data_IF_471304453621
#
_entry.id   IF_471304453621
#
_cell.length_a   1.000
_cell.length_b   1.000
_cell.length_c   1.000
_cell.angle_alpha   90.00
_cell.angle_beta   90.00
_cell.angle_gamma   90.00
#
_symmetry.space_group_name_H-M   'P 1'
#
loop_
_entity.id
_entity.type
_entity.pdbx_description
1 polymer ?
#
# COMPACT_ATOMS: atom_id res chain seq x y z
N UNK A 1 8.70 5.95 10.77
CA UNK A 1 9.72 4.52 11.94
C UNK A 1 8.81 4.12 12.50
N UNK A 2 7.48 4.29 13.40
CA UNK A 2 6.52 3.71 13.65
C UNK A 2 5.67 2.60 12.89
N UNK A 3 5.69 2.88 11.67
CA UNK A 3 4.70 2.17 10.42
C UNK A 3 5.94 0.68 10.22
N UNK A 4 6.70 1.06 9.88
CA UNK A 4 7.96 -0.42 9.50
C UNK A 4 7.92 -1.07 11.21
N UNK A 5 7.59 -0.81 12.28
CA UNK A 5 7.76 -1.11 13.81
C UNK A 5 6.61 -1.83 13.86
N UNK A 6 5.17 -1.53 13.63
CA UNK A 6 4.17 -2.57 13.66
C UNK A 6 4.07 -3.52 12.69
N UNK A 7 4.57 -3.20 11.61
CA UNK A 7 4.48 -4.13 10.30
C UNK A 7 5.58 -5.50 11.11
N UNK A 8 6.87 -4.99 11.13
CA UNK A 8 8.05 -6.38 12.07
C UNK A 8 7.14 -6.74 13.51
N UNK A 9 6.42 -6.29 13.98
CA UNK A 9 5.48 -6.19 15.89
C UNK A 9 4.79 -7.41 14.84
N UNK A 10 3.56 -7.11 13.86
CA UNK A 10 2.66 -8.02 13.45
C UNK A 10 3.33 -9.70 12.76
N UNK A 11 4.64 -9.36 11.53
CA UNK A 11 5.17 -10.47 11.32
C UNK A 11 5.86 -11.05 12.24
N UNK A 12 6.44 -10.64 13.49
CA UNK A 12 7.13 -10.79 14.76
C UNK A 12 6.42 -12.40 15.51
N UNK A 13 4.81 -11.37 15.84
CA UNK A 13 3.54 -12.30 16.59
C UNK A 13 3.12 -13.80 15.54
N UNK A 14 3.05 -13.45 14.01
CA UNK A 14 3.19 -14.51 12.88
C UNK A 14 4.42 -15.50 13.09
N UNK A 15 5.46 -15.10 13.41
CA UNK A 15 6.44 -15.85 13.73
C UNK A 15 6.88 -16.61 15.09
N UNK A 16 6.51 -15.79 16.20
CA UNK A 16 6.08 -16.30 17.15
C UNK A 16 5.20 -17.53 17.35
N UNK A 17 4.12 -17.66 17.20
CA UNK A 17 3.05 -18.49 16.62
C UNK A 17 3.35 -19.94 16.23
N UNK A 18 4.53 -19.46 15.18
CA UNK A 18 5.22 -20.79 14.71
C UNK A 18 6.51 -21.65 15.19
N UNK A 19 7.08 -21.08 16.27
CA UNK A 19 8.14 -21.38 17.54
C UNK A 19 8.09 -23.00 17.28
N UNK A 20 7.72 -23.77 16.03
CA UNK A 20 8.08 -25.14 16.03
C UNK A 20 8.74 -25.17 14.42
N UNK A 21 8.36 -24.65 13.42
CA UNK A 21 8.92 -25.06 12.08
C UNK A 21 10.07 -24.95 11.32
N UNK A 22 10.42 -25.15 10.51
CA UNK A 22 11.38 -24.88 9.32
C UNK A 22 11.25 -23.59 9.39
N UNK A 23 12.78 -23.19 8.88
CA UNK A 23 13.48 -22.12 8.31
C UNK A 23 12.55 -21.49 6.67
N UNK A 24 12.43 -22.21 6.12
CA UNK A 24 11.37 -21.79 5.14
C UNK A 24 10.01 -21.84 5.38
N UNK A 25 9.62 -21.97 6.51
CA UNK A 25 7.95 -21.31 6.87
C UNK A 25 8.46 -19.61 7.16
N UNK A 26 9.78 -19.28 8.30
CA UNK A 26 9.89 -18.53 8.60
C UNK A 26 10.31 -17.36 7.42
N UNK A 27 10.60 -17.53 6.45
CA UNK A 27 10.84 -16.42 4.62
C UNK A 27 9.05 -16.45 4.14
N UNK A 28 8.76 -17.55 4.33
CA UNK A 28 7.07 -17.16 3.89
C UNK A 28 6.39 -15.96 4.48
N UNK A 29 6.63 -16.21 6.20
CA UNK A 29 6.25 -15.00 7.00
C UNK A 29 6.65 -13.66 6.60
N UNK A 30 7.77 -13.46 6.87
CA UNK A 30 8.15 -12.40 6.31
C UNK A 30 8.34 -12.12 5.07
N UNK A 31 7.93 -12.56 4.11
CA UNK A 31 7.67 -12.00 2.83
C UNK A 31 6.07 -11.94 2.61
N UNK A 32 5.30 -12.18 3.21
CA UNK A 32 3.51 -12.52 3.08
C UNK A 32 3.45 -10.73 3.25
N UNK A 33 2.02 -10.60 2.76
CA UNK A 33 0.85 -9.56 3.36
C UNK A 33 0.50 -9.36 4.04
N UNK A 34 0.22 -8.32 4.60
CA UNK A 34 -0.27 -8.15 6.49
C UNK A 34 -1.73 -7.33 6.40
N UNK A 35 -2.66 -8.09 6.51
CA UNK A 35 -3.95 -6.96 6.69
C UNK A 35 -3.81 -5.74 7.53
N UNK A 36 -4.11 -4.46 6.58
CA UNK A 36 -4.04 -3.32 6.67
C UNK A 36 -5.07 -2.39 8.15
N UNK A 37 -6.16 -3.65 8.82
CA UNK A 37 -6.40 -3.41 9.98
C UNK A 37 -5.33 -4.35 11.38
N UNK A 38 -4.57 -5.28 11.17
CA UNK A 38 -3.37 -6.12 12.38
C UNK A 38 -2.44 -4.78 12.32
N UNK A 39 -2.03 -3.91 11.55
CA UNK A 39 -1.05 -2.90 11.10
C UNK A 39 -1.58 -2.19 11.97
N UNK A 40 -2.76 -1.56 11.80
CA UNK A 40 -3.61 -0.22 12.26
C UNK A 40 -3.69 -0.76 13.87
N UNK A 41 -3.99 -1.53 14.34
CA UNK A 41 -4.56 -1.96 15.75
C UNK A 41 -2.99 -2.05 16.99
N UNK A 42 -1.94 -1.92 16.22
CA UNK A 42 -0.87 -1.84 16.90
C UNK A 42 -0.05 -0.73 16.74
N UNK A 43 -0.56 0.34 15.62
CA UNK A 43 -0.28 1.95 15.38
C UNK A 43 -0.77 2.79 16.74
N UNK A 44 -1.90 2.51 16.71
CA UNK A 44 -2.74 3.51 17.55
C UNK A 44 -3.83 2.15 18.47
N UNK A 45 -4.00 2.68 20.18
CA UNK A 45 -5.68 1.82 20.70
C UNK A 45 -6.70 2.72 19.74
N UNK A 46 -7.78 2.28 18.98
CA UNK A 46 -8.31 3.30 18.47
C UNK A 46 -9.67 2.86 19.89
N UNK A 47 -10.84 3.85 20.51
CA UNK A 47 -11.90 3.57 20.78
C UNK A 47 -12.86 3.06 19.90
N UNK A 48 -13.77 2.43 20.42
CA UNK A 48 -14.94 1.73 19.79
C UNK A 48 -15.33 2.62 18.54
N UNK A 49 -15.77 3.70 18.65
CA UNK A 49 -16.44 4.77 17.94
C UNK A 49 -15.62 4.69 16.89
N UNK A 50 -13.89 5.38 17.04
CA UNK A 50 -12.80 4.99 15.78
C UNK A 50 -12.89 4.10 14.94
N UNK A 51 -13.05 2.56 16.24
CA UNK A 51 -12.62 1.83 14.67
C UNK A 51 -13.60 1.01 14.68
N UNK A 52 -14.93 1.84 14.46
CA UNK A 52 -16.39 1.35 13.74
C UNK A 52 -16.22 2.03 12.34
N UNK A 53 -15.65 3.50 12.63
CA UNK A 53 -15.39 4.70 11.40
C UNK A 53 -14.30 4.25 10.75
N UNK A 54 -13.28 3.73 11.02
CA UNK A 54 -12.20 2.65 10.10
C UNK A 54 -12.53 1.86 9.58
N UNK A 55 -13.36 0.63 9.98
CA UNK A 55 -14.06 -0.20 9.53
C UNK A 55 -15.11 0.34 7.70
N UNK A 56 -16.02 1.16 8.37
CA UNK A 56 -16.67 1.82 7.70
C UNK A 56 -16.14 2.23 6.21
N UNK A 57 -14.77 3.14 6.76
CA UNK A 57 -13.70 4.03 5.63
C UNK A 57 -13.14 2.50 4.88
N UNK A 58 -13.02 1.62 5.26
CA UNK A 58 -12.27 0.51 4.91
C UNK A 58 -13.09 -0.12 3.86
N UNK A 59 -14.50 -0.56 4.48
CA UNK A 59 -15.78 -1.51 3.63
C UNK A 59 -16.28 -0.22 2.44
N UNK A 60 -16.40 1.06 2.43
CA UNK A 60 -16.27 1.76 1.61
C UNK A 60 -15.52 2.38 0.42
N UNK A 61 -14.39 2.05 1.16
CA UNK A 61 -13.11 1.94 -0.30
C UNK A 61 -13.47 0.65 -1.16
N UNK A 62 -13.69 -0.70 -0.37
CA UNK A 62 -13.70 -2.04 -0.74
C UNK A 62 -15.31 -1.82 -1.82
N UNK A 63 -16.00 -1.36 -1.34
CA UNK A 63 -17.28 -1.17 -2.27
C UNK A 63 -16.94 -0.49 -4.22
N UNK A 64 -16.34 0.64 -3.61
CA UNK A 64 -15.64 0.97 -5.26
C UNK A 64 -14.38 -0.07 -5.94
N UNK A 65 -14.02 -1.13 -5.53
CA UNK A 65 -13.23 -2.42 -6.01
C UNK A 65 -14.02 -3.69 -6.28
N UNK A 66 -15.12 -3.25 -5.94
CA UNK A 66 -16.02 -4.39 -6.46
C UNK A 66 -16.17 -6.20 -6.22
N UNK A 67 -15.66 -6.03 -5.46
CA UNK A 67 -15.39 -7.43 -4.47
C UNK A 67 -16.60 -7.42 -2.76
N UNK A 68 -16.82 -8.53 -3.05
CA UNK A 68 -18.37 -8.99 -1.88
C UNK A 68 -16.78 -9.27 -0.62
N UNK A 69 -16.78 -9.17 0.34
CA UNK A 69 -15.36 -9.02 1.75
C UNK A 69 -14.46 -9.01 0.84
N UNK A 70 -13.92 -7.67 0.87
CA UNK A 70 -12.77 -7.33 0.52
C UNK A 70 -11.85 -7.36 1.77
N UNK A 71 -11.02 -7.83 2.30
CA UNK A 71 -9.88 -7.55 2.52
C UNK A 71 -8.81 -6.61 2.46
N UNK A 72 -8.57 -5.29 2.86
CA UNK A 72 -7.15 -4.32 2.83
C UNK A 72 -5.85 -4.61 3.18
N UNK A 73 -5.73 -5.28 2.06
CA UNK A 73 -4.09 -5.93 2.47
C UNK A 73 -2.61 -5.05 2.38
N UNK A 74 -1.83 -5.33 2.82
CA UNK A 74 -0.56 -4.27 2.27
C UNK A 74 0.67 -5.19 2.69
N UNK A 75 1.31 -4.71 1.30
CA UNK A 75 2.62 -5.49 1.30
C UNK A 75 3.72 -4.34 1.25
N UNK A 76 4.57 -4.20 3.09
CA UNK A 76 5.15 -3.05 3.33
C UNK A 76 6.51 -3.60 3.55
N UNK A 77 8.05 -2.86 3.10
CA UNK A 77 9.22 -3.51 3.46
C UNK A 77 10.23 -2.17 4.23
N UNK A 78 10.21 -0.87 3.33
CA UNK A 78 10.26 0.00 3.08
C UNK A 78 10.03 0.51 2.38
N UNK A 79 10.27 2.49 2.54
CA UNK A 79 9.86 3.97 2.15
C UNK A 79 10.94 4.17 0.41
N UNK A 80 10.52 4.43 -0.18
CA UNK A 80 11.01 5.31 -1.13
C UNK A 80 10.73 6.66 -1.24
N UNK A 81 11.59 7.43 -1.45
CA UNK A 81 11.58 9.08 -0.81
C UNK A 81 11.60 9.63 -2.30
N UNK A 82 10.24 10.16 -2.57
CA UNK A 82 9.83 10.44 -4.29
C UNK A 82 10.17 11.96 -3.92
N UNK A 83 11.40 12.52 -4.88
CA UNK A 83 11.73 13.48 -5.26
C UNK A 83 10.92 14.86 -5.46
N UNK A 84 9.87 14.45 -5.95
CA UNK A 84 8.83 15.16 -6.56
C UNK A 84 7.29 14.92 -6.21
N UNK A 85 6.66 16.06 -6.36
CA UNK A 85 5.33 16.23 -6.25
C UNK A 85 4.71 15.47 -6.96
N UNK A 86 3.30 14.90 -6.36
CA UNK A 86 2.90 13.66 -7.11
C UNK A 86 1.47 14.49 -7.36
N UNK A 87 0.99 14.52 -8.62
CA UNK A 87 -0.26 15.32 -9.17
C UNK A 87 -1.01 13.77 -9.39
N UNK A 88 -0.98 12.91 -9.96
CA UNK A 88 -1.54 11.39 -10.25
C UNK A 88 -1.12 10.23 -9.70
N UNK A 89 -1.82 9.00 -9.22
CA UNK A 89 -1.11 7.96 -8.67
C UNK A 89 -2.31 6.61 -9.66
N UNK A 90 -1.70 6.23 -10.46
CA UNK A 90 -2.66 5.04 -11.27
C UNK A 90 -2.44 3.58 -10.11
N UNK A 91 -3.34 3.42 -10.62
CA UNK A 91 -3.85 1.62 -9.75
C UNK A 91 -2.45 0.51 -10.28
N UNK A 92 -2.31 0.76 -11.33
CA UNK A 92 -0.90 -0.11 -12.06
C UNK A 92 0.08 0.34 -11.30
N UNK A 93 0.72 1.87 -10.96
CA UNK A 93 1.98 2.12 -10.02
C UNK A 93 2.01 1.67 -8.79
N UNK A 94 0.48 1.66 -8.03
CA UNK A 94 -0.04 1.46 -6.78
C UNK A 94 0.19 -0.23 -6.24
N UNK A 95 0.13 -1.20 -7.76
CA UNK A 95 0.40 -2.72 -7.97
C UNK A 95 1.64 -2.92 -7.79
N UNK A 96 2.73 -1.69 -8.95
CA UNK A 96 4.18 -2.11 -8.71
C UNK A 96 4.72 -2.14 -7.42
N UNK A 97 4.02 -1.07 -6.83
CA UNK A 97 4.97 -0.47 -5.25
C UNK A 97 4.50 -1.38 -4.46
N UNK A 98 3.07 -1.81 -4.32
CA UNK A 98 2.57 -2.89 -3.47
C UNK A 98 3.70 -4.61 -3.65
N UNK A 99 3.68 -4.80 -4.79
CA UNK A 99 4.72 -5.83 -5.27
C UNK A 99 6.07 -6.05 -4.48
N UNK A 100 6.19 -5.01 -5.04
CA UNK A 100 8.17 -4.36 -4.40
C UNK A 100 7.90 -3.60 -3.08
N UNK A 101 6.90 -4.20 -2.11
CA UNK A 101 6.95 -3.88 -0.25
C UNK A 101 7.17 -2.70 -0.32
N UNK A 102 6.95 -1.62 -1.39
CA UNK A 102 7.32 0.31 -1.34
C UNK A 102 6.20 0.53 -0.74
N UNK A 103 6.52 1.73 0.45
CA UNK A 103 5.71 2.80 0.64
C UNK A 103 6.34 3.77 0.32
N UNK A 104 5.11 5.32 -0.14
CA UNK A 104 5.84 6.19 -0.77
C UNK A 104 6.40 7.13 0.29
N UNK A 105 7.14 8.20 0.15
CA UNK A 105 7.30 9.10 1.17
C UNK A 105 7.74 10.44 0.29
N UNK A 106 7.14 11.63 0.17
CA UNK A 106 7.31 12.75 0.04
C UNK A 106 8.31 12.99 0.29
N UNK A 107 9.63 13.72 -0.43
CA UNK A 107 10.62 14.45 -0.44
C UNK A 107 9.97 16.08 0.06
N UNK A 108 9.42 16.57 -0.28
CA UNK A 108 8.78 18.01 0.11
C UNK A 108 7.54 18.39 0.35
N UNK A 109 7.50 19.04 1.00
CA UNK A 109 6.20 19.24 1.65
C UNK A 109 4.88 19.33 0.71
N UNK A 110 4.67 18.59 0.42
CA UNK A 110 3.26 18.47 -0.33
C UNK A 110 2.14 18.57 0.54
N UNK A 111 1.13 19.83 0.32
CA UNK A 111 -0.28 19.98 1.29
C UNK A 111 -0.99 18.71 1.68
N UNK A 112 -1.15 18.19 2.90
CA UNK A 112 -2.41 16.99 2.74
C UNK A 112 -1.66 15.52 2.78
N UNK A 113 -0.36 15.64 2.19
CA UNK A 113 0.22 14.31 2.03
C UNK A 113 1.90 14.60 2.62
N UNK A 114 2.09 13.55 3.47
CA UNK A 114 3.59 13.30 3.35
C UNK A 114 3.79 11.81 2.91
N UNK A 115 3.19 11.00 2.73
CA UNK A 115 3.29 9.70 1.87
C UNK A 115 2.02 9.07 1.70
N UNK A 116 2.57 7.61 1.22
CA UNK A 116 1.52 6.72 0.54
C UNK A 116 1.90 5.79 1.01
N UNK A 117 0.83 4.92 1.40
CA UNK A 117 1.14 3.30 1.57
C UNK A 117 -0.12 2.73 0.30
N UNK A 118 0.61 2.00 -0.82
CA UNK A 118 -0.41 1.17 -1.53
C UNK A 118 -1.41 -0.19 -0.67
N UNK A 119 -2.44 -0.25 -1.21
CA UNK A 119 -3.34 -1.16 -0.54
C UNK A 119 -4.13 -2.12 -1.38
N UNK A 120 -3.99 -3.18 -1.22
CA UNK A 120 -4.65 -4.04 -2.44
C UNK A 120 -6.23 -4.22 -1.47
N UNK A 121 -7.09 -4.17 -2.49
CA UNK A 121 -8.61 -4.66 -2.35
C UNK A 121 -9.43 -5.18 -2.55
N UNK A 122 -9.25 -6.95 -2.42
CA UNK A 122 -9.42 -8.07 -2.75
C UNK A 122 -9.08 -9.16 -1.56
N UNK A 123 -9.36 -10.03 -2.28
CA UNK A 123 -9.51 -11.33 -1.93
C UNK A 123 -8.05 -12.54 -2.45
N UNK A 124 -6.88 -12.28 -2.00
CA UNK A 124 -5.81 -13.01 -2.35
C UNK A 124 -5.84 -14.31 -2.83
N UNK A 125 -7.05 -15.28 -1.93
CA UNK A 125 -7.19 -16.37 -2.24
C UNK A 125 -7.91 -16.95 -3.21
N UNK A 126 -8.56 -15.91 -4.04
CA UNK A 126 -9.05 -16.27 -5.48
C UNK A 126 -8.40 -15.76 -6.47
N UNK A 127 -7.77 -16.78 -8.15
CA UNK A 127 -7.58 -16.29 -8.54
C UNK A 127 -8.47 -14.88 -9.46
N UNK A 128 -7.30 -14.03 -9.88
CA UNK A 128 -7.25 -12.90 -10.89
C UNK A 128 -7.71 -13.49 -12.16
N UNK A 129 -8.82 -13.50 -12.38
CA UNK A 129 -9.70 -14.05 -13.01
C UNK A 129 -9.81 -13.20 -14.76
N UNK A 130 -9.27 -13.10 -15.87
CA UNK A 130 -10.24 -12.93 -17.13
C UNK A 130 -10.77 -13.60 -17.69
N UNK A 131 -12.54 -12.83 -17.91
CA UNK A 131 -13.56 -13.39 -18.26
C UNK A 131 -12.97 -14.27 -19.76
N UNK A 132 -11.66 -13.56 -20.85
CA UNK A 132 -11.75 -14.55 -21.80
C UNK A 132 -10.40 -14.37 -22.48
N UNK A 133 -9.43 -15.51 -22.31
CA UNK A 133 -8.38 -14.71 -22.81
C UNK A 133 -7.28 -15.83 -23.53
N UNK A 134 -7.00 -15.95 -24.62
CA UNK A 134 -6.21 -16.97 -25.25
C UNK A 134 -4.38 -16.97 -24.57
N UNK A 135 -4.07 -17.56 -24.33
CA UNK A 135 -2.53 -18.46 -23.62
C UNK A 135 -1.84 -17.17 -23.27
N UNK A 136 -1.23 -16.63 -24.33
CA UNK A 136 0.00 -15.71 -24.63
C UNK A 136 -0.29 -14.25 -23.94
N UNK A 137 -1.34 -13.60 -23.79
CA UNK A 137 -1.86 -12.51 -22.75
C UNK A 137 -2.14 -12.79 -22.02
N UNK A 138 -2.07 -13.46 -21.32
CA UNK A 138 -2.55 -13.82 -19.93
C UNK A 138 -2.35 -13.71 -18.27
N UNK A 139 -1.09 -13.77 -18.18
CA UNK A 139 -0.29 -13.12 -17.54
C UNK A 139 -0.06 -11.48 -16.79
N UNK A 140 -0.11 -11.03 -18.13
CA UNK A 140 -0.15 -9.06 -18.20
C UNK A 140 -1.85 -8.82 -18.14
N UNK A 141 -2.87 -9.86 -18.62
CA UNK A 141 -3.90 -9.45 -18.46
C UNK A 141 -4.72 -9.90 -16.63
N UNK A 142 -3.53 -10.65 -16.66
CA UNK A 142 -3.91 -10.80 -14.97
C UNK A 142 -3.45 -9.94 -14.11
N UNK A 143 -2.16 -9.12 -13.79
CA UNK A 143 -1.64 -8.46 -13.77
C UNK A 143 -2.46 -6.56 -13.68
N UNK A 144 -3.01 -6.45 -15.15
CA UNK A 144 -4.04 -5.66 -15.13
C UNK A 144 -5.12 -5.29 -14.01
N UNK A 145 -5.67 -6.79 -14.14
CA UNK A 145 -7.03 -6.67 -13.35
C UNK A 145 -6.79 -6.71 -11.78
N UNK A 146 -5.80 -7.48 -11.36
CA UNK A 146 -5.29 -7.06 -10.04
C UNK A 146 -4.83 -5.72 -9.65
N UNK A 147 -4.40 -4.89 -10.72
CA UNK A 147 -4.34 -3.70 -10.38
C UNK A 147 -5.38 -2.84 -10.16
N UNK A 148 -6.59 -3.30 -10.87
CA UNK A 148 -7.70 -2.46 -10.57
C UNK A 148 -8.24 -2.77 -8.89
N UNK A 149 -8.00 -3.27 -8.31
CA UNK A 149 -8.08 -3.05 -6.76
C UNK A 149 -7.24 -2.67 -6.30
N UNK A 150 -6.47 -1.99 -6.67
CA UNK A 150 -5.39 -1.08 -5.89
C UNK A 150 -5.73 0.63 -5.19
N UNK A 151 -5.62 0.49 -4.24
CA UNK A 151 -6.33 2.14 -4.23
C UNK A 151 -4.72 2.36 -2.56
N UNK A 152 -5.19 3.20 -1.90
CA UNK A 152 -4.28 3.52 -0.88
C UNK A 152 -4.12 4.06 0.33
N UNK A 153 -3.35 4.18 1.79
CA UNK A 153 -3.52 5.26 2.49
C UNK A 153 -2.92 6.04 2.28
N UNK A 154 -3.00 7.64 2.44
CA UNK A 154 -2.08 8.71 2.71
C UNK A 154 -1.91 9.07 3.80
N UNK A 155 -0.77 9.20 4.39
CA UNK A 155 -0.80 10.31 5.55
C UNK A 155 -0.16 12.01 5.55
N UNK A 156 -0.79 12.37 6.91
CA UNK A 156 -0.29 13.77 6.86
C UNK A 156 0.39 14.01 8.07
N UNK A 157 1.38 14.36 8.53
CA UNK A 157 2.39 14.51 9.95
C UNK A 157 1.81 15.81 10.02
N UNK A 158 0.65 15.90 11.35
CA UNK A 158 0.50 17.33 11.85
C UNK A 158 1.49 18.02 12.82
N UNK A 159 2.41 17.75 12.69
CA UNK A 159 3.43 18.16 13.97
C UNK A 159 4.52 18.60 13.07
N UNK A 160 3.92 19.50 12.27
CA UNK A 160 5.06 20.21 11.37
C UNK A 160 4.35 22.19 12.00
N UNK A 161 4.90 22.25 13.27
CA UNK A 161 4.97 23.49 14.02
C UNK A 161 6.49 24.56 13.16
N UNK A 162 6.94 24.25 12.42
CA UNK A 162 7.18 25.11 11.20
C UNK A 162 7.46 24.59 10.01
N UNK A 163 6.63 25.54 9.22
CA UNK A 163 6.72 25.42 7.71
C UNK A 163 8.74 25.52 7.25
N UNK A 164 8.56 24.42 6.51
CA UNK A 164 10.59 24.87 6.44
C UNK A 164 10.61 25.75 5.36
N UNK A 165 11.54 26.86 5.73
CA UNK A 165 11.69 28.15 4.79
C UNK A 165 11.76 27.72 3.23
N UNK A 166 10.77 27.94 2.81
CA UNK A 166 11.03 27.75 1.03
C UNK A 166 12.43 27.61 0.64
N UNK A 167 12.55 26.40 -0.24
CA UNK A 167 13.29 26.34 -1.13
C UNK A 167 13.28 27.09 -2.38
N UNK A 168 13.57 28.49 -2.28
CA UNK A 168 13.43 29.34 -2.77
C UNK A 168 14.56 28.54 -4.57
N UNK A 169 13.76 28.30 -5.17
CA UNK A 169 14.96 28.01 -6.51
C UNK A 169 13.63 28.19 -7.52
N UNK A 170 13.53 29.48 -8.33
CA UNK A 170 12.69 29.05 -9.61
C UNK A 170 13.11 28.10 -10.69
N UNK A 171 12.95 27.35 -10.84
CA UNK A 171 13.03 26.55 -12.03
C UNK A 171 11.65 25.57 -12.42
N UNK A 172 11.04 25.61 -13.19
CA UNK A 172 10.09 25.20 -13.55
C UNK A 172 9.49 23.55 -13.02
N UNK A 173 8.79 23.35 -12.08
CA UNK A 173 8.48 22.17 -10.97
C UNK A 173 8.03 21.03 -12.12
N UNK A 174 9.20 20.08 -12.28
CA UNK A 174 8.67 19.21 -13.36
C UNK A 174 7.89 17.65 -13.25
N UNK A 175 6.36 18.43 -13.07
CA UNK A 175 5.35 17.14 -12.84
C UNK A 175 5.63 16.04 -13.42
N UNK A 176 5.35 15.13 -12.09
CA UNK A 176 5.74 13.77 -12.65
C UNK A 176 4.70 13.09 -12.72
N UNK A 177 3.89 12.52 -13.79
CA UNK A 177 2.74 11.47 -14.17
C UNK A 177 3.81 10.09 -13.89
N UNK A 178 3.07 9.54 -12.46
CA UNK A 178 3.72 8.62 -12.58
C UNK A 178 3.49 7.26 -13.12
N UNK A 179 3.05 7.31 -14.43
CA UNK A 179 2.93 6.04 -14.94
C UNK A 179 3.73 4.75 -14.39
N UNK A 180 3.47 3.61 -13.82
CA UNK A 180 4.10 2.79 -13.70
C UNK A 180 4.84 1.92 -15.21
N UNK A 181 6.18 1.18 -14.93
CA UNK A 181 6.66 0.65 -16.14
C UNK A 181 5.97 -0.06 -16.93
N UNK A 182 6.27 0.46 -18.27
CA UNK A 182 5.20 -0.69 -19.47
C UNK A 182 5.68 -1.80 -19.27
N UNK A 183 4.59 -2.79 -18.72
CA UNK A 183 4.80 -4.35 -18.96
C UNK A 183 4.84 -3.98 -20.57
N UNK A 184 5.69 -4.92 -21.24
CA UNK A 184 6.27 -4.75 -22.73
C UNK A 184 5.42 -5.95 -22.99
N UNK A 185 5.04 -6.28 -24.03
CA UNK A 185 4.45 -7.40 -24.80
C UNK A 185 5.18 -7.86 -25.41
#
# INVERSE_FOLDING_TARGET
MALVVTWDTAKHKELDALKQQKTSEHVKVLTCVVPLKTILSELANLDKANTDQLHQCIERAGTLAAAASTVAWTNFMHFDVLPKHITEISPKYLWYCWKCGVGLQMAHSQHGIDGILPIFMGNLNQPFVTPTGTQDDAATSIEMHAACYMTYVAWEAKNRDKLQPGAGSGKLDVMLKLTGPSIMH
#
